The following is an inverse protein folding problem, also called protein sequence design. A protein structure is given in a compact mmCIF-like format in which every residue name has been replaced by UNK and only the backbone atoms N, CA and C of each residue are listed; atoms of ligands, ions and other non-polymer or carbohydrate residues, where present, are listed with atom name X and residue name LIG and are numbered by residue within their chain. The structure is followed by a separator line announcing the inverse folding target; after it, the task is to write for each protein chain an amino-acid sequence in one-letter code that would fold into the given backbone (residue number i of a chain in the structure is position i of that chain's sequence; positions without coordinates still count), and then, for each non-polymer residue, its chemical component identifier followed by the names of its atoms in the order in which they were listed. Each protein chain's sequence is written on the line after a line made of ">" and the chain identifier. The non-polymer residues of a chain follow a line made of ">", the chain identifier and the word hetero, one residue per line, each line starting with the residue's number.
data_IF_947467493569
#
_entry.id   IF_947467493569
#
_cell.length_a   1.000
_cell.length_b   1.000
_cell.length_c   1.000
_cell.angle_alpha   90.00
_cell.angle_beta   90.00
_cell.angle_gamma   90.00
#
_symmetry.space_group_name_H-M   'P 1'
#
loop_
_entity.id
_entity.type
_entity.pdbx_description
1 polymer ?
#
# COMPACT_ATOMS: atom_id res chain seq x y z
N UNK A 1 -30.23 -11.44 66.07
CA UNK A 1 -31.07 -11.68 64.76
C UNK A 1 -30.57 -9.77 64.78
N UNK A 2 -29.90 -9.74 63.39
CA UNK A 2 -29.80 -8.52 63.09
C UNK A 2 -29.52 -8.43 61.36
N UNK A 3 -30.89 -8.27 60.61
CA UNK A 3 -30.83 -8.22 59.15
C UNK A 3 -30.37 -6.86 58.32
N UNK A 4 -28.80 -7.18 58.12
CA UNK A 4 -27.97 -6.14 57.17
C UNK A 4 -29.30 -6.02 55.92
N UNK A 5 -29.47 -4.10 55.84
CA UNK A 5 -29.75 -4.39 54.77
C UNK A 5 -29.13 -3.85 53.35
N UNK A 6 -29.04 -4.58 52.47
CA UNK A 6 -28.38 -4.90 51.25
C UNK A 6 -29.09 -3.24 50.72
N UNK A 7 -27.74 -2.43 49.96
CA UNK A 7 -27.83 -1.18 49.44
C UNK A 7 -28.40 -1.34 48.10
N UNK A 8 -29.63 -0.91 47.89
CA UNK A 8 -30.44 -1.13 46.19
C UNK A 8 -28.88 0.25 45.70
N UNK A 9 -28.44 -0.33 44.63
CA UNK A 9 -27.31 0.54 43.30
C UNK A 9 -28.29 1.03 42.93
N UNK A 10 -28.10 2.45 42.46
CA UNK A 10 -29.15 3.38 41.45
C UNK A 10 -28.88 2.90 40.64
N UNK A 11 -29.65 2.46 39.54
CA UNK A 11 -29.99 2.31 38.27
C UNK A 11 -30.04 3.23 37.52
N UNK A 12 -28.93 3.74 36.72
CA UNK A 12 -28.78 4.61 35.53
C UNK A 12 -29.94 5.25 34.53
N UNK A 13 -30.49 5.97 34.69
CA UNK A 13 -32.11 5.78 33.34
C UNK A 13 -31.62 5.87 31.78
N UNK A 14 -31.98 4.94 30.90
CA UNK A 14 -31.91 5.03 29.61
C UNK A 14 -31.17 5.64 29.21
N UNK A 15 -31.90 7.03 29.13
CA UNK A 15 -30.69 8.28 28.69
C UNK A 15 -29.28 8.74 28.94
N UNK A 16 -29.27 8.50 30.18
CA UNK A 16 -27.87 8.26 30.48
C UNK A 16 -26.66 7.26 30.45
N UNK A 17 -27.68 5.91 29.98
CA UNK A 17 -26.66 4.68 29.18
C UNK A 17 -26.68 5.12 28.18
N UNK A 18 -27.05 5.73 27.60
CA UNK A 18 -27.32 6.31 26.46
C UNK A 18 -26.26 7.27 25.60
N UNK A 19 -25.89 7.77 26.15
CA UNK A 19 -24.92 9.21 26.20
C UNK A 19 -23.82 8.64 27.02
N UNK A 20 -23.66 8.05 27.73
CA UNK A 20 -22.38 7.25 28.43
C UNK A 20 -21.73 6.33 27.02
N UNK A 21 -23.07 5.60 26.71
CA UNK A 21 -22.17 4.92 25.63
C UNK A 21 -21.79 5.75 24.21
N UNK A 22 -22.23 6.68 23.70
CA UNK A 22 -22.10 7.68 22.93
C UNK A 22 -20.41 8.20 23.01
N UNK A 23 -20.57 8.35 24.64
CA UNK A 23 -18.85 9.02 24.67
C UNK A 23 -18.25 8.22 24.66
N UNK A 24 -18.62 6.80 25.32
CA UNK A 24 -17.19 5.56 25.47
C UNK A 24 -17.06 5.31 23.94
N UNK A 25 -17.74 5.15 23.00
CA UNK A 25 -17.68 4.97 21.67
C UNK A 25 -16.97 6.01 20.94
N UNK A 26 -16.88 7.30 21.38
CA UNK A 26 -16.37 8.49 20.72
C UNK A 26 -14.83 8.57 21.32
N UNK A 27 -14.62 8.08 22.75
CA UNK A 27 -13.77 7.80 22.99
C UNK A 27 -12.35 6.86 22.47
N UNK A 28 -13.15 5.48 22.04
CA UNK A 28 -12.67 4.80 21.58
C UNK A 28 -12.38 5.02 19.96
N UNK A 29 -13.05 5.53 19.45
CA UNK A 29 -12.58 6.14 17.97
C UNK A 29 -11.71 6.98 17.85
N UNK A 30 -11.59 7.90 19.20
CA UNK A 30 -10.00 8.75 19.12
C UNK A 30 -9.18 7.97 19.19
N UNK A 31 -9.21 6.66 20.49
CA UNK A 31 -7.84 6.58 20.45
C UNK A 31 -7.52 5.56 19.57
N UNK A 32 -8.41 4.73 18.38
CA UNK A 32 -8.01 3.88 17.25
C UNK A 32 -7.74 4.83 16.35
N UNK A 33 -8.21 5.82 16.21
CA UNK A 33 -7.64 6.82 14.96
C UNK A 33 -6.48 7.29 15.62
N UNK A 34 -5.86 7.95 16.56
CA UNK A 34 -4.80 7.87 17.05
C UNK A 34 -3.75 6.72 17.00
N UNK A 35 -3.75 5.60 17.52
CA UNK A 35 -3.23 4.62 17.43
C UNK A 35 -3.05 3.90 15.92
N UNK A 36 -4.09 4.38 14.47
CA UNK A 36 -3.72 3.94 13.64
C UNK A 36 -3.27 4.90 12.69
N UNK A 37 -2.86 6.37 13.31
CA UNK A 37 -2.47 7.37 12.35
C UNK A 37 -1.02 7.06 11.89
N UNK A 38 -0.86 7.02 10.41
CA UNK A 38 0.12 6.47 9.89
C UNK A 38 1.36 6.83 10.20
N UNK A 39 2.65 6.36 11.14
CA UNK A 39 3.81 7.29 11.20
C UNK A 39 4.73 7.22 10.29
N UNK A 40 4.19 6.74 9.02
CA UNK A 40 5.47 6.21 8.21
C UNK A 40 6.14 6.88 7.24
N UNK A 41 5.29 8.40 7.02
CA UNK A 41 5.69 9.76 5.93
C UNK A 41 5.67 8.88 4.85
N UNK A 42 4.80 8.19 4.45
CA UNK A 42 4.60 7.35 3.00
C UNK A 42 3.88 8.43 2.03
N UNK A 43 4.78 9.00 1.10
CA UNK A 43 4.17 10.30 0.13
C UNK A 43 4.61 9.80 -0.84
N UNK A 44 3.92 9.65 -2.20
CA UNK A 44 4.41 9.79 -3.33
C UNK A 44 5.07 10.34 -3.94
N UNK A 45 5.63 9.63 -5.07
CA UNK A 45 7.17 10.08 -5.77
C UNK A 45 8.52 9.20 -5.38
N UNK A 46 8.04 8.85 -3.71
CA UNK A 46 9.06 7.53 -2.83
C UNK A 46 8.68 6.88 -3.13
N UNK A 47 9.01 5.22 -2.67
CA UNK A 47 8.79 4.18 -2.67
C UNK A 47 9.69 3.91 -1.94
N UNK A 48 9.03 3.37 -0.43
CA UNK A 48 9.66 2.59 0.88
C UNK A 48 9.59 1.32 0.91
N UNK A 49 10.60 0.14 0.57
CA UNK A 49 10.87 -0.87 0.88
C UNK A 49 11.14 -1.78 2.22
N UNK A 50 10.21 -2.42 2.72
CA UNK A 50 10.42 -2.71 4.34
C UNK A 50 10.64 -3.77 4.68
N UNK A 51 10.66 -4.40 5.99
CA UNK A 51 9.92 -5.91 6.24
C UNK A 51 10.34 -5.77 7.63
N UNK A 52 8.31 -5.67 8.04
CA UNK A 52 8.11 -5.44 9.57
C UNK A 52 8.45 -3.97 9.53
N UNK A 53 9.01 -4.10 10.96
CA UNK A 53 9.19 -2.80 11.42
C UNK A 53 10.69 -1.93 10.70
N UNK A 54 11.58 -2.95 10.00
CA UNK A 54 12.95 -2.26 9.13
C UNK A 54 12.79 -1.78 7.86
N UNK A 55 12.82 -0.77 7.87
CA UNK A 55 13.28 0.20 6.71
C UNK A 55 14.78 -0.50 6.05
N UNK A 56 14.69 -0.97 4.62
CA UNK A 56 16.00 -2.16 4.24
C UNK A 56 16.43 -0.41 3.22
N UNK A 57 15.09 0.53 2.63
CA UNK A 57 15.63 1.37 1.17
C UNK A 57 14.68 1.91 0.73
N UNK A 58 14.66 3.15 0.47
CA UNK A 58 13.88 4.32 -0.44
C UNK A 58 14.62 4.92 -1.34
N UNK A 59 13.17 4.73 -2.45
CA UNK A 59 14.11 5.16 -3.70
C UNK A 59 12.99 6.18 -4.29
N UNK A 60 13.43 7.37 -4.83
CA UNK A 60 12.51 8.38 -5.77
C UNK A 60 12.40 8.16 -7.02
N UNK A 61 11.51 8.01 -7.81
CA UNK A 61 11.32 8.44 -9.13
C UNK A 61 12.38 8.78 -10.06
N UNK A 62 13.39 9.23 -9.68
CA UNK A 62 14.53 9.84 -10.06
C UNK A 62 15.77 8.65 -9.85
N UNK A 63 15.64 7.92 -8.75
CA UNK A 63 16.31 7.04 -8.54
C UNK A 63 15.96 5.42 -9.08
N UNK A 64 14.69 5.61 -9.70
CA UNK A 64 14.18 4.29 -10.57
C UNK A 64 14.71 4.53 -12.10
N UNK A 65 14.79 5.97 -12.53
CA UNK A 65 14.94 6.34 -13.79
C UNK A 65 16.43 5.60 -14.13
N UNK A 66 17.45 5.81 -13.17
CA UNK A 66 18.93 5.71 -13.03
C UNK A 66 19.29 4.08 -13.14
N UNK A 67 17.88 3.35 -13.18
CA UNK A 67 17.69 1.71 -13.38
C UNK A 67 17.64 1.31 -14.93
N UNK A 68 18.07 0.49 -15.25
CA UNK A 68 17.49 -0.26 -16.45
C UNK A 68 15.93 -0.17 -17.02
N UNK A 69 15.83 1.34 -17.79
CA UNK A 69 14.67 1.21 -18.47
C UNK A 69 13.86 0.77 -19.57
N UNK A 70 12.68 0.00 -19.37
CA UNK A 70 12.06 -0.87 -20.36
C UNK A 70 10.78 0.10 -21.10
N UNK A 71 10.14 -0.84 -22.09
CA UNK A 71 8.73 0.31 -22.33
C UNK A 71 7.91 -1.29 -22.50
N UNK A 72 6.69 -1.06 -21.77
CA UNK A 72 5.32 -2.37 -21.67
C UNK A 72 4.58 -1.62 -22.46
N UNK A 73 3.90 -2.35 -23.36
CA UNK A 73 2.95 -2.31 -24.25
C UNK A 73 1.77 -3.25 -23.54
N UNK A 74 0.94 -3.07 -23.04
CA UNK A 74 -0.43 -4.07 -22.51
C UNK A 74 -1.78 -3.19 -22.73
N UNK A 75 -2.79 -4.40 -22.60
CA UNK A 75 -4.08 -3.80 -22.35
C UNK A 75 -4.62 -4.46 -21.18
N UNK A 76 -5.14 -3.49 -20.21
CA UNK A 76 -5.76 -3.59 -19.09
C UNK A 76 -7.15 -3.23 -19.36
N UNK A 77 -7.83 -4.73 -18.73
CA UNK A 77 -9.39 -5.31 -19.25
C UNK A 77 -9.84 -4.78 -17.66
N UNK A 78 -11.05 -4.03 -17.70
CA UNK A 78 -11.71 -3.65 -16.64
C UNK A 78 -13.28 -3.85 -16.79
N UNK A 79 -14.07 -3.98 -15.71
CA UNK A 79 -15.91 -3.57 -16.33
C UNK A 79 -15.91 -2.40 -17.07
N UNK A 80 -15.00 -1.50 -16.99
CA UNK A 80 -15.16 -0.23 -18.01
C UNK A 80 -15.26 -0.13 -19.37
N UNK A 81 -14.36 -1.18 -20.03
CA UNK A 81 -13.97 -1.48 -21.17
C UNK A 81 -12.55 -1.95 -20.61
N UNK A 82 -11.88 -1.82 -21.81
CA UNK A 82 -9.98 -2.16 -22.12
C UNK A 82 -9.52 -1.39 -22.37
N UNK A 83 -8.23 -1.08 -21.38
CA UNK A 83 -7.40 0.55 -21.99
C UNK A 83 -6.06 0.16 -22.22
N UNK A 84 -5.66 0.87 -23.40
CA UNK A 84 -4.23 -0.26 -24.14
C UNK A 84 -3.15 1.48 -23.32
N UNK A 85 -2.01 0.85 -23.03
CA UNK A 85 -1.19 1.62 -22.19
C UNK A 85 0.17 1.55 -22.63
N UNK A 86 1.14 2.00 -22.67
CA UNK A 86 2.94 1.92 -23.12
C UNK A 86 3.53 2.75 -21.93
N UNK A 87 3.88 1.66 -20.83
CA UNK A 87 4.31 1.95 -19.29
C UNK A 87 6.20 2.05 -19.91
N UNK A 88 6.42 3.26 -19.03
CA UNK A 88 8.09 3.30 -19.23
C UNK A 88 8.34 3.20 -17.59
N UNK A 89 9.16 2.15 -17.43
CA UNK A 89 8.98 1.25 -15.89
C UNK A 89 10.37 0.44 -16.25
N UNK A 90 10.72 -0.05 -14.63
CA UNK A 90 12.30 -0.48 -14.71
C UNK A 90 11.36 -1.94 -13.89
N UNK A 91 12.17 -3.26 -13.77
CA UNK A 91 11.88 -4.34 -13.47
C UNK A 91 12.26 -4.12 -11.92
N UNK A 92 10.81 -5.03 -11.62
CA UNK A 92 10.69 -4.92 -9.92
C UNK A 92 11.96 -5.65 -9.40
N UNK A 93 12.75 -6.92 -9.81
CA UNK A 93 13.44 -7.42 -9.77
C UNK A 93 15.33 -6.76 -9.62
N UNK A 94 15.62 -5.62 -10.75
CA UNK A 94 16.18 -4.82 -10.46
C UNK A 94 16.53 -4.02 -9.70
N UNK A 95 15.00 -3.31 -9.48
CA UNK A 95 15.19 -2.45 -7.89
C UNK A 95 15.42 -3.04 -6.83
N UNK A 96 15.14 -4.27 -6.52
CA UNK A 96 15.30 -4.95 -5.25
C UNK A 96 16.83 -4.95 -4.87
N UNK A 97 17.37 -5.83 -5.93
CA UNK A 97 18.67 -6.11 -6.43
C UNK A 97 19.79 -5.14 -6.04
N UNK A 98 18.71 -3.21 -6.33
CA UNK A 98 19.33 -2.33 -6.18
C UNK A 98 20.08 -1.88 -4.64
N UNK A 99 19.42 -2.37 -4.10
CA UNK A 99 18.91 -2.29 -2.42
C UNK A 99 20.17 -2.84 -2.07
N UNK A 100 18.97 -4.30 -2.14
CA UNK A 100 20.08 -5.49 -1.81
C UNK A 100 20.26 -7.04 -2.14
N UNK A 101 21.07 -7.20 -2.98
CA UNK A 101 20.78 -9.13 -4.22
C UNK A 101 20.25 -9.81 -3.00
N UNK A 102 20.36 -10.11 -2.01
CA UNK A 102 19.91 -11.01 -1.26
C UNK A 102 18.17 -11.02 -0.66
N UNK A 103 17.21 -10.22 -1.15
CA UNK A 103 16.24 -9.30 -0.84
C UNK A 103 15.39 -10.58 -1.61
N UNK A 104 15.89 -11.16 -3.01
CA UNK A 104 14.67 -11.85 -3.89
C UNK A 104 15.30 -13.17 -3.60
N UNK A 105 15.64 -13.71 -2.10
CA UNK A 105 16.33 -14.75 -1.77
C UNK A 105 15.93 -15.14 -0.61
N UNK A 106 15.55 -14.27 0.31
CA UNK A 106 15.37 -14.14 1.60
C UNK A 106 13.65 -13.81 1.88
N UNK A 107 13.23 -13.81 1.49
CA UNK A 107 11.60 -12.85 0.99
C UNK A 107 10.55 -13.74 -0.35
N UNK A 108 9.71 -14.15 -0.06
CA UNK A 108 8.65 -15.46 -0.36
C UNK A 108 7.62 -14.44 -1.37
N UNK A 109 7.14 -13.41 -0.41
CA UNK A 109 6.29 -12.16 -0.87
C UNK A 109 6.36 -10.91 -0.73
N UNK A 110 5.81 -10.06 -1.42
CA UNK A 110 5.80 -8.78 -1.18
C UNK A 110 4.17 -8.12 -1.01
N UNK A 111 3.82 -7.38 -0.68
CA UNK A 111 2.77 -6.56 -0.33
C UNK A 111 2.71 -5.04 -0.85
N UNK A 112 2.12 -5.04 -1.58
CA UNK A 112 2.15 -3.65 -2.47
C UNK A 112 1.26 -2.49 -1.69
N UNK A 113 1.46 -1.52 -1.51
CA UNK A 113 1.05 -0.17 -0.85
C UNK A 113 0.30 1.16 -1.88
N UNK A 114 -0.45 1.54 -1.72
CA UNK A 114 -0.79 2.78 -2.64
C UNK A 114 -1.13 4.00 -1.24
N UNK A 115 -0.96 4.96 -1.48
CA UNK A 115 -1.17 5.93 -0.38
C UNK A 115 -2.90 5.85 0.04
N UNK A 116 -3.57 5.73 -1.27
CA UNK A 116 -4.67 4.94 -0.40
C UNK A 116 -4.88 3.99 0.12
N UNK A 117 -4.24 3.42 0.87
CA UNK A 117 -4.03 2.25 1.67
C UNK A 117 -4.53 0.88 0.68
N UNK A 118 -4.76 1.47 -0.78
CA UNK A 118 -4.97 -0.29 -1.38
C UNK A 118 -3.88 -0.97 -1.11
N UNK A 119 -3.90 -2.64 -0.63
CA UNK A 119 -3.02 -2.96 -1.33
C UNK A 119 -3.19 -4.51 -1.69
N UNK A 120 -1.60 -5.28 -2.60
CA UNK A 120 -1.90 -6.37 -2.86
C UNK A 120 -0.61 -7.30 -3.18
N UNK A 121 -0.93 -8.19 -3.12
CA UNK A 121 0.07 -9.73 -2.68
C UNK A 121 0.68 -9.81 -4.01
N UNK A 122 2.47 -9.63 -4.52
CA UNK A 122 3.11 -10.19 -5.20
C UNK A 122 4.03 -11.19 -5.14
N UNK A 123 4.04 -12.28 -5.84
CA UNK A 123 4.79 -13.24 -5.53
C UNK A 123 6.11 -13.48 -5.89
N UNK A 124 7.09 -13.48 -5.08
CA UNK A 124 8.88 -13.54 -5.03
C UNK A 124 9.11 -13.92 -6.66
N UNK A 125 8.68 -15.60 -6.82
CA UNK A 125 8.45 -16.10 -8.05
C UNK A 125 7.73 -15.61 -9.12
N UNK A 126 6.92 -14.53 -9.08
CA UNK A 126 6.47 -13.69 -10.16
C UNK A 126 7.53 -12.78 -10.56
N UNK A 127 7.84 -12.42 -9.00
CA UNK A 127 9.12 -11.00 -9.76
C UNK A 127 10.21 -11.58 -10.40
N UNK A 128 10.96 -13.28 -10.18
CA UNK A 128 11.80 -13.50 -10.57
C UNK A 128 11.43 -14.15 -12.17
N UNK A 129 10.53 -14.23 -12.34
CA UNK A 129 9.94 -14.38 -13.46
C UNK A 129 10.55 -13.18 -14.75
N UNK A 130 10.72 -13.76 -16.23
CA UNK A 130 11.47 -12.93 -16.88
C UNK A 130 10.27 -11.91 -17.31
N UNK A 131 10.32 -11.22 -17.71
CA UNK A 131 9.22 -9.92 -18.24
C UNK A 131 8.02 -9.76 -17.51
N UNK A 132 8.04 -9.97 -16.54
CA UNK A 132 6.46 -9.93 -15.55
C UNK A 132 6.52 -8.96 -14.73
N UNK A 133 6.91 -8.48 -13.78
CA UNK A 133 6.58 -7.14 -12.24
C UNK A 133 7.82 -6.01 -12.85
N UNK A 134 7.21 -5.28 -12.99
CA UNK A 134 7.75 -3.72 -13.15
C UNK A 134 6.90 -2.75 -11.83
N UNK A 135 7.65 -1.74 -11.83
CA UNK A 135 7.39 -0.51 -11.34
C UNK A 135 7.53 0.23 -12.22
N UNK A 136 6.43 1.39 -12.73
CA UNK A 136 5.93 2.10 -13.81
C UNK A 136 5.84 3.48 -13.23
N UNK A 137 6.09 4.25 -13.79
CA UNK A 137 6.75 5.62 -13.53
C UNK A 137 5.94 6.60 -14.78
N UNK A 138 5.89 5.99 -15.82
CA UNK A 138 5.42 6.79 -16.89
C UNK A 138 4.23 5.88 -18.27
N UNK A 139 3.17 6.58 -18.17
CA UNK A 139 2.46 5.95 -19.36
C UNK A 139 2.13 6.89 -20.64
N UNK A 140 2.62 6.39 -21.69
CA UNK A 140 2.84 7.19 -23.29
C UNK A 140 3.69 8.27 -23.18
N UNK A 141 4.71 7.83 -22.64
CA UNK A 141 5.39 8.83 -21.72
C UNK A 141 5.34 10.03 -21.33
N UNK A 142 4.33 9.96 -20.63
CA UNK A 142 3.97 11.17 -19.75
C UNK A 142 3.99 10.51 -18.07
N UNK A 143 4.72 11.44 -17.05
CA UNK A 143 4.68 10.85 -15.79
C UNK A 143 3.06 10.27 -15.68
N UNK A 144 3.31 9.61 -14.96
CA UNK A 144 2.06 8.89 -13.91
C UNK A 144 1.27 9.83 -13.06
N UNK A 145 0.30 10.09 -12.78
CA UNK A 145 -0.57 10.97 -12.27
C UNK A 145 -0.85 10.16 -10.45
N UNK A 146 -0.57 11.42 -9.66
CA UNK A 146 -0.82 11.33 -8.22
C UNK A 146 -2.24 11.42 -7.71
N UNK A 147 -2.35 10.74 -6.90
CA UNK A 147 -3.88 10.65 -6.39
C UNK A 147 -4.54 12.16 -6.45
N UNK A 148 -4.49 12.90 -6.50
CA UNK A 148 -4.23 14.07 -6.20
C UNK A 148 -4.36 15.07 -8.08
N UNK A 149 -4.01 14.17 -8.80
CA UNK A 149 -3.65 14.62 -10.48
C UNK A 149 -2.47 15.31 -10.60
N UNK A 150 -1.49 15.42 -9.94
CA UNK A 150 0.49 15.86 -10.09
C UNK A 150 0.63 15.24 -10.66
N UNK A 151 2.01 15.78 -11.61
CA UNK A 151 2.92 14.51 -11.95
C UNK A 151 3.73 13.63 -10.85
N UNK A 152 4.06 12.93 -11.14
CA UNK A 152 5.23 12.13 -10.13
C UNK A 152 4.54 10.84 -9.26
N UNK A 153 3.61 9.89 -9.74
CA UNK A 153 3.53 8.88 -8.82
C UNK A 153 4.13 7.66 -9.31
N UNK A 154 3.80 6.48 -9.24
CA UNK A 154 4.46 5.05 -9.29
C UNK A 154 3.05 4.10 -9.12
N UNK A 155 3.39 2.98 -10.14
CA UNK A 155 2.41 1.77 -9.93
C UNK A 155 3.11 0.65 -10.16
N UNK A 156 2.65 -0.14 -9.33
CA UNK A 156 3.14 -1.85 -10.07
C UNK A 156 2.54 -2.51 -11.27
N UNK A 157 3.30 -2.74 -12.52
CA UNK A 157 2.22 -3.56 -13.02
C UNK A 157 2.63 -4.91 -13.12
N UNK A 158 1.70 -6.35 -13.82
CA UNK A 158 2.31 -7.42 -13.87
C UNK A 158 1.63 -7.91 -15.31
N UNK A 159 2.47 -7.98 -16.29
CA UNK A 159 2.36 -8.30 -17.45
C UNK A 159 1.93 -9.67 -17.85
N UNK A 160 1.60 -10.83 -17.14
CA UNK A 160 1.01 -11.70 -16.79
C UNK A 160 -0.85 -11.72 -16.58
N UNK A 161 -0.94 -10.48 -16.19
CA UNK A 161 -2.42 -10.27 -15.48
C UNK A 161 -2.88 -9.25 -16.68
N UNK A 162 -3.74 -9.26 -16.75
CA UNK A 162 -4.73 -8.27 -17.92
C UNK A 162 -5.81 -8.02 -17.06
N UNK A 163 -6.14 -8.33 -16.01
CA UNK A 163 -7.49 -7.51 -15.15
C UNK A 163 -6.81 -6.30 -14.50
N UNK A 164 -5.46 -6.26 -14.60
CA UNK A 164 -4.97 -4.62 -13.68
C UNK A 164 -5.42 -4.08 -12.04
N UNK A 165 -6.14 -5.41 -11.33
CA UNK A 165 -6.49 -5.49 -9.87
C UNK A 165 -5.15 -5.34 -9.10
N UNK A 166 -4.48 -5.87 -9.29
CA UNK A 166 -2.97 -5.92 -8.75
C UNK A 166 -2.22 -4.90 -8.89
N UNK A 167 -2.82 -3.84 -10.05
CA UNK A 167 -1.48 -2.88 -10.38
C UNK A 167 -2.12 -1.55 -9.35
N UNK A 168 -1.20 -2.08 -8.21
CA UNK A 168 -1.45 -0.73 -7.24
C UNK A 168 -0.72 0.34 -7.58
N UNK A 169 -1.55 1.29 -7.66
CA UNK A 169 -1.89 2.62 -8.29
C UNK A 169 -1.50 3.46 -6.87
N UNK A 170 -0.51 4.91 -7.37
CA UNK A 170 -0.24 5.81 -5.92
C UNK A 170 0.91 4.99 -5.39
N UNK A 171 1.88 3.88 -5.65
CA UNK A 171 2.78 3.31 -5.18
C UNK A 171 3.50 3.88 -4.06
N UNK A 172 3.54 3.33 -2.72
CA UNK A 172 4.74 4.61 -2.05
C UNK A 172 5.33 3.42 -1.24
N UNK A 173 4.99 2.22 -0.94
CA UNK A 173 5.64 0.96 0.02
C UNK A 173 5.56 -0.42 -0.70
N UNK A 174 6.42 -1.07 -0.72
CA UNK A 174 6.83 -2.69 -0.70
C UNK A 174 7.05 -2.71 0.92
N UNK A 175 6.33 -4.05 1.21
CA UNK A 175 6.29 -5.11 2.83
C UNK A 175 6.54 -6.11 2.02
N UNK A 176 8.12 -6.65 2.52
CA UNK A 176 8.38 -7.91 2.21
C UNK A 176 8.50 -9.22 2.88
N UNK A 177 7.75 -10.19 2.42
CA UNK A 177 7.47 -11.16 3.61
C UNK A 177 8.05 -12.16 3.59
#
# INVERSE_FOLDING_TARGET
>A
MVEASVEKGKFLNSKKILVLVIVLLALIVAVFSFLNRDKTGLKEGTLVIRAGETVLGSLTIADLQKLPAVEKKMTINSTKGDTENEFTCTPLSAVLNSIDPEITRNYKKIVTRGVDNYTSGVDMSEVLQPDNVYIAYADYGKPLKTKTGEDGSMRIIICNDSFGQRFTMWLVSLELQ
#
